data_IF_850514418457
#
_entry.id   IF_850514418457
#
_cell.length_a   1.000
_cell.length_b   1.000
_cell.length_c   1.000
_cell.angle_alpha   90.00
_cell.angle_beta   90.00
_cell.angle_gamma   90.00
#
_symmetry.space_group_name_H-M   'P 1'
#
loop_
_entity.id
_entity.type
_entity.pdbx_description
1 polymer ?
#
# COMPACT_ATOMS: atom_id res chain seq x y z
N UNK A 1 7.96 6.38 27.43
CA UNK A 1 7.28 4.96 27.35
C UNK A 1 8.57 4.22 26.08
N UNK A 2 8.09 2.87 26.19
CA UNK A 2 8.82 2.01 24.97
C UNK A 2 7.56 1.71 23.91
N UNK A 3 7.77 1.90 22.68
CA UNK A 3 6.81 2.07 21.55
C UNK A 3 7.53 1.00 20.74
N UNK A 4 6.51 -0.14 20.07
CA UNK A 4 6.62 -0.68 19.04
C UNK A 4 5.76 -0.94 18.00
N UNK A 5 6.85 -0.67 16.71
CA UNK A 5 5.96 -1.01 15.75
C UNK A 5 6.15 -2.05 15.41
N UNK A 6 5.15 -2.56 14.28
CA UNK A 6 5.35 -3.92 13.59
C UNK A 6 4.63 -3.77 12.45
N UNK A 7 5.53 -4.24 11.00
CA UNK A 7 5.29 -3.88 9.95
C UNK A 7 6.16 -4.71 9.00
N UNK A 8 5.43 -5.59 8.19
CA UNK A 8 6.32 -6.08 7.44
C UNK A 8 7.66 -5.48 6.17
N UNK A 9 6.70 -4.74 5.83
CA UNK A 9 8.01 -3.60 4.83
C UNK A 9 7.98 -2.26 5.87
N UNK A 10 7.99 -2.27 7.03
CA UNK A 10 8.52 -1.45 8.07
C UNK A 10 9.42 -0.28 7.07
N UNK A 11 9.32 1.07 7.02
CA UNK A 11 8.19 1.60 8.05
C UNK A 11 6.56 2.14 7.77
N UNK A 12 6.54 1.36 6.60
CA UNK A 12 5.34 1.75 5.77
C UNK A 12 4.64 2.69 6.14
N UNK A 13 3.08 2.57 6.77
CA UNK A 13 2.01 3.57 6.75
C UNK A 13 3.14 4.39 8.08
N UNK A 14 3.84 4.20 8.95
CA UNK A 14 4.58 4.41 10.25
C UNK A 14 6.12 5.68 9.91
N UNK A 15 6.51 5.98 8.81
CA UNK A 15 6.93 6.39 8.04
C UNK A 15 7.48 7.99 8.80
N UNK A 16 6.46 8.88 9.49
CA UNK A 16 6.20 9.85 9.59
C UNK A 16 6.09 10.05 11.16
N UNK A 17 5.31 9.02 11.32
CA UNK A 17 4.79 8.59 12.90
C UNK A 17 5.81 8.45 14.08
N UNK A 18 6.72 7.08 13.01
CA UNK A 18 7.76 6.50 14.30
C UNK A 18 9.02 7.23 14.69
N UNK A 19 9.61 8.40 13.80
CA UNK A 19 10.29 8.97 13.88
C UNK A 19 9.77 10.67 14.98
N UNK A 20 8.86 10.66 14.53
CA UNK A 20 7.59 11.72 15.59
C UNK A 20 7.83 11.56 16.51
N UNK A 21 7.42 10.09 16.74
CA UNK A 21 7.34 9.83 18.28
C UNK A 21 8.60 9.43 18.61
N UNK A 22 9.72 9.24 18.45
CA UNK A 22 10.73 9.34 19.03
C UNK A 22 11.48 10.61 18.89
N UNK A 23 11.30 11.64 18.47
CA UNK A 23 11.17 13.40 18.57
C UNK A 23 10.86 13.51 19.74
N UNK A 24 9.77 13.00 20.22
CA UNK A 24 8.59 13.28 20.99
C UNK A 24 9.48 12.66 22.48
N UNK A 25 10.69 11.87 22.67
CA UNK A 25 11.45 11.71 23.90
C UNK A 25 10.87 9.89 24.15
N UNK A 26 10.22 9.20 23.01
CA UNK A 26 9.64 7.69 23.59
C UNK A 26 10.92 6.88 23.15
N UNK A 27 10.78 5.96 23.60
CA UNK A 27 11.66 4.54 22.94
C UNK A 27 11.42 3.86 22.17
N UNK A 28 11.68 4.15 20.43
CA UNK A 28 10.96 3.62 19.79
C UNK A 28 12.00 2.48 19.13
N UNK A 29 11.59 1.09 18.83
CA UNK A 29 11.85 -0.18 17.80
C UNK A 29 10.76 -0.44 17.32
N UNK A 30 11.27 -0.93 15.71
CA UNK A 30 10.24 -1.66 14.89
C UNK A 30 10.69 -2.86 14.80
N UNK A 31 9.60 -4.05 14.02
CA UNK A 31 10.39 -5.21 13.96
C UNK A 31 9.50 -5.39 12.12
N UNK A 32 10.30 -6.22 11.68
CA UNK A 32 10.18 -6.18 10.31
C UNK A 32 10.44 -7.44 9.69
N UNK A 33 10.50 -7.75 8.30
CA UNK A 33 10.88 -8.92 7.89
C UNK A 33 12.34 -7.88 6.81
N UNK A 34 12.49 -7.06 6.57
CA UNK A 34 13.54 -6.02 6.41
C UNK A 34 14.36 -5.75 7.01
N UNK A 35 15.99 -6.29 6.72
CA UNK A 35 17.13 -5.88 6.88
C UNK A 35 16.98 -4.46 6.98
N UNK A 36 17.12 -3.32 6.38
CA UNK A 36 17.46 -2.42 6.39
C UNK A 36 16.52 -1.49 5.95
N UNK A 37 16.62 -0.36 7.34
CA UNK A 37 14.79 0.67 7.43
C UNK A 37 16.02 1.79 8.11
N UNK A 38 16.45 2.45 7.15
CA UNK A 38 16.92 3.65 7.68
C UNK A 38 15.70 4.37 8.07
N UNK A 39 14.96 5.01 8.90
CA UNK A 39 14.20 5.55 9.35
C UNK A 39 14.34 6.95 10.63
N UNK A 40 15.29 7.53 10.50
CA UNK A 40 15.63 8.79 11.52
C UNK A 40 16.27 8.46 12.80
N UNK A 41 16.50 7.19 13.03
CA UNK A 41 17.62 6.22 13.91
C UNK A 41 16.72 5.30 14.82
N UNK A 42 15.26 4.83 14.18
CA UNK A 42 14.72 3.94 15.04
C UNK A 42 14.98 2.56 14.71
N UNK A 43 15.46 2.00 15.67
CA UNK A 43 15.95 0.56 15.88
C UNK A 43 15.33 -0.32 15.48
N UNK A 44 15.58 -1.26 14.32
CA UNK A 44 14.80 -2.17 13.43
C UNK A 44 15.53 -3.70 13.82
N UNK A 45 14.70 -4.22 14.83
CA UNK A 45 15.12 -5.85 15.02
C UNK A 45 14.25 -6.94 13.41
N UNK A 46 14.90 -8.18 13.28
CA UNK A 46 14.29 -8.60 12.09
C UNK A 46 13.41 -9.93 12.03
N UNK A 47 12.84 -10.15 11.72
CA UNK A 47 11.91 -11.81 11.74
C UNK A 47 12.47 -12.36 10.47
N UNK A 48 12.64 -13.89 10.39
CA UNK A 48 12.63 -14.34 9.75
C UNK A 48 11.55 -15.35 9.51
N UNK A 49 10.88 -15.35 8.10
CA UNK A 49 9.75 -16.66 7.71
C UNK A 49 10.51 -18.05 7.52
N UNK A 50 10.18 -18.69 8.22
CA UNK A 50 11.27 -20.61 8.08
C UNK A 50 10.76 -21.57 7.09
N UNK A 51 9.06 -21.18 6.77
CA UNK A 51 8.78 -21.69 5.90
C UNK A 51 7.55 -21.20 5.40
N UNK A 52 7.02 -21.69 4.04
CA UNK A 52 5.35 -21.32 2.97
C UNK A 52 4.21 -21.99 3.55
N UNK A 53 3.13 -21.33 3.19
CA UNK A 53 1.88 -22.48 3.40
C UNK A 53 2.21 -23.39 2.72
N UNK A 54 1.42 -24.58 3.08
CA UNK A 54 1.34 -25.70 3.02
C UNK A 54 0.81 -26.07 1.67
N UNK A 55 1.77 -27.00 0.29
CA UNK A 55 0.75 -26.97 -0.97
C UNK A 55 -0.27 -27.96 -0.65
N UNK A 56 -0.54 -28.50 0.22
CA UNK A 56 -1.86 -29.35 0.42
C UNK A 56 -2.94 -28.78 1.12
N UNK A 57 -2.99 -27.73 1.67
CA UNK A 57 -3.56 -26.65 2.27
C UNK A 57 -4.67 -26.02 1.02
N UNK A 58 -6.33 -26.31 1.76
CA UNK A 58 -7.17 -25.83 1.29
C UNK A 58 -7.03 -24.27 0.57
N UNK A 59 -7.07 -24.04 -0.47
CA UNK A 59 -6.55 -23.03 -1.53
C UNK A 59 -7.23 -21.26 -0.75
N UNK A 60 -8.19 -21.62 -0.16
CA UNK A 60 -8.91 -20.45 0.36
C UNK A 60 -7.81 -20.12 1.60
N UNK A 61 -7.43 -21.25 2.10
CA UNK A 61 -6.56 -20.83 4.06
C UNK A 61 -4.95 -20.35 3.48
N UNK A 62 -4.78 -20.45 2.13
CA UNK A 62 -3.05 -20.02 1.67
C UNK A 62 -2.69 -18.81 2.72
N UNK A 63 -4.10 -17.65 2.60
CA UNK A 63 -3.62 -16.56 2.89
C UNK A 63 -3.29 -16.28 4.88
N UNK A 64 -4.19 -17.43 5.18
CA UNK A 64 -4.17 -17.33 6.72
C UNK A 64 -3.25 -18.15 7.09
N UNK A 65 -3.00 -18.80 6.42
CA UNK A 65 -1.73 -20.08 6.94
C UNK A 65 -0.23 -19.29 7.19
N UNK A 66 -0.07 -18.39 5.88
CA UNK A 66 1.13 -17.81 5.77
C UNK A 66 0.94 -16.21 6.62
N UNK A 67 -0.78 -15.35 7.59
CA UNK A 67 -0.33 -14.82 8.21
C UNK A 67 -0.33 -15.88 9.55
N UNK A 68 -0.58 -16.76 9.62
CA UNK A 68 -0.26 -17.93 11.24
C UNK A 68 1.50 -18.04 11.14
N UNK A 69 1.73 -18.13 9.96
CA UNK A 69 3.08 -18.22 10.07
C UNK A 69 4.02 -17.02 10.49
N UNK A 70 3.60 -15.81 9.92
CA UNK A 70 4.69 -14.57 10.03
C UNK A 70 3.98 -14.32 11.45
N UNK A 71 2.96 -14.56 12.03
CA UNK A 71 2.62 -13.96 13.84
C UNK A 71 3.33 -15.16 14.83
N UNK A 72 3.35 -16.01 14.42
CA UNK A 72 4.32 -16.94 14.85
C UNK A 72 6.11 -16.20 15.17
N UNK A 73 6.78 -16.14 13.86
CA UNK A 73 7.69 -15.31 14.02
C UNK A 73 7.98 -14.25 14.40
N UNK A 74 6.95 -13.44 14.41
CA UNK A 74 7.02 -11.88 15.49
C UNK A 74 6.91 -12.75 16.77
N UNK A 75 5.95 -13.04 17.08
CA UNK A 75 5.46 -14.00 18.11
C UNK A 75 7.00 -14.05 19.22
N UNK A 76 7.74 -15.29 18.29
CA UNK A 76 8.99 -15.61 18.83
C UNK A 76 9.85 -14.11 19.01
N UNK A 77 10.25 -13.18 18.57
CA UNK A 77 10.80 -12.13 18.43
C UNK A 77 10.85 -11.48 19.72
N UNK A 78 9.53 -11.20 19.60
CA UNK A 78 8.91 -10.45 21.07
C UNK A 78 9.09 -10.85 21.49
N UNK A 79 8.70 -12.16 22.03
CA UNK A 79 9.39 -13.08 23.73
C UNK A 79 10.30 -13.00 23.77
N UNK A 80 11.09 -13.23 22.55
CA UNK A 80 13.11 -12.95 23.11
C UNK A 80 12.94 -11.87 23.23
N UNK A 81 12.73 -10.21 23.04
CA UNK A 81 13.10 -8.97 23.24
C UNK A 81 12.49 -8.52 24.94
N UNK A 82 11.33 -9.42 25.08
CA UNK A 82 10.54 -9.25 27.08
C UNK A 82 12.11 -10.00 27.32
N UNK A 83 12.19 -11.69 27.20
CA UNK A 83 12.66 -12.10 27.98
C UNK A 83 14.49 -11.14 28.16
N UNK A 84 14.85 -10.66 27.40
CA UNK A 84 16.31 -9.59 27.32
C UNK A 84 15.88 -8.58 28.05
N UNK A 85 14.69 -8.28 28.54
CA UNK A 85 14.84 -7.43 29.47
C UNK A 85 14.06 -6.06 28.83
N UNK A 86 13.36 -5.89 27.49
CA UNK A 86 13.54 -5.12 26.95
C UNK A 86 11.41 -5.24 26.43
N UNK A 87 10.70 -4.56 27.35
CA UNK A 87 9.09 -4.90 26.68
C UNK A 87 8.58 -3.55 26.42
N UNK A 88 7.64 -3.55 25.62
CA UNK A 88 6.90 -2.38 25.03
C UNK A 88 5.86 -1.86 26.21
N UNK A 89 5.69 -0.46 26.38
CA UNK A 89 4.39 -0.13 27.04
C UNK A 89 3.03 -0.11 25.75
N UNK A 90 3.60 0.24 24.63
CA UNK A 90 2.50 0.21 23.58
C UNK A 90 3.11 -0.38 22.35
N UNK A 91 2.49 -1.42 21.84
CA UNK A 91 2.36 -1.61 20.31
C UNK A 91 1.70 -1.29 19.33
N UNK A 92 2.08 -1.17 17.81
CA UNK A 92 1.85 -0.22 16.78
C UNK A 92 1.40 -1.37 15.41
N UNK A 93 0.71 -2.05 15.26
CA UNK A 93 1.13 -2.99 14.12
C UNK A 93 -0.08 -3.21 13.10
N UNK A 94 0.13 -3.66 11.82
CA UNK A 94 -0.52 -3.66 10.72
C UNK A 94 -1.15 -5.13 10.71
N UNK A 95 -2.45 -4.95 10.84
CA UNK A 95 -3.50 -6.36 11.25
C UNK A 95 -3.36 -7.26 10.10
N UNK A 96 -3.07 -6.98 8.98
CA UNK A 96 -3.29 -7.07 7.55
C UNK A 96 -2.19 -8.14 7.05
N UNK A 97 -1.52 -8.65 7.87
CA UNK A 97 -0.44 -9.56 7.61
C UNK A 97 -0.17 -10.87 8.63
N UNK A 98 -0.63 -10.85 9.72
CA UNK A 98 -0.57 -11.75 10.82
C UNK A 98 -0.12 -11.70 11.80
N UNK A 99 1.24 -10.44 11.62
CA UNK A 99 1.75 -10.36 12.87
C UNK A 99 1.86 -9.78 14.07
N UNK A 100 0.36 -9.25 13.96
CA UNK A 100 -0.55 -8.78 14.85
C UNK A 100 -1.31 -9.67 15.94
N UNK A 101 -1.61 -11.16 15.47
CA UNK A 101 -2.24 -12.09 15.62
C UNK A 101 -2.23 -12.75 17.09
N UNK A 102 -0.64 -12.93 17.51
CA UNK A 102 -0.13 -13.32 18.52
C UNK A 102 0.46 -12.63 19.15
N UNK A 103 0.17 -11.35 19.90
CA UNK A 103 0.48 -10.20 20.15
C UNK A 103 0.35 -10.30 21.63
N UNK A 104 -1.09 -10.42 22.15
CA UNK A 104 -1.24 -10.50 23.15
C UNK A 104 -1.01 -11.43 24.19
N UNK A 105 -0.06 -12.44 23.80
CA UNK A 105 -0.13 -13.47 24.37
C UNK A 105 1.53 -13.40 24.98
N UNK A 106 2.25 -12.83 23.75
CA UNK A 106 3.88 -12.54 23.61
C UNK A 106 3.98 -11.19 24.87
N UNK A 107 2.71 -9.95 24.82
CA UNK A 107 2.73 -8.67 25.72
C UNK A 107 1.41 -8.86 26.13
N UNK A 108 1.12 -9.56 27.43
CA UNK A 108 -0.24 -9.01 28.13
C UNK A 108 -0.75 -8.06 28.63
N UNK A 109 0.57 -7.69 29.12
CA UNK A 109 0.35 -6.05 29.35
C UNK A 109 0.04 -4.77 28.95
N UNK A 110 0.91 -4.93 27.62
CA UNK A 110 1.21 -3.52 26.63
C UNK A 110 0.02 -3.62 26.17
N UNK A 111 -0.28 -2.66 25.75
CA UNK A 111 -1.41 -1.42 24.67
C UNK A 111 -1.32 -1.84 23.38
N UNK A 112 -2.02 -2.79 23.08
CA UNK A 112 -2.22 -2.86 20.99
C UNK A 112 -3.32 -1.61 20.59
N UNK A 113 -2.92 -1.17 19.14
CA UNK A 113 -2.94 -0.97 18.61
C UNK A 113 -3.00 -1.33 17.08
N UNK A 114 -4.05 -1.69 16.31
CA UNK A 114 -4.00 -2.11 14.90
C UNK A 114 -4.27 -1.45 13.95
N UNK A 115 -3.51 -1.40 12.56
CA UNK A 115 -3.73 -0.78 11.79
C UNK A 115 -4.95 -1.68 10.89
N UNK A 116 -5.86 -0.97 10.50
CA UNK A 116 -7.34 -1.88 10.10
C UNK A 116 -7.57 -1.21 8.62
N UNK A 117 -6.30 -1.62 7.73
CA UNK A 117 -6.13 -0.71 6.29
C UNK A 117 -7.30 -1.14 5.47
N UNK A 118 -8.26 -2.50 5.50
CA UNK A 118 -8.96 -2.97 4.40
C UNK A 118 -9.52 -3.91 5.27
N UNK A 119 -11.11 -4.95 5.35
CA UNK A 119 -11.59 -5.50 5.32
C UNK A 119 -12.40 -5.98 4.21
N UNK A 120 -12.16 -7.40 3.80
CA UNK A 120 -12.39 -7.61 2.09
C UNK A 120 -13.91 -7.99 1.99
N UNK A 121 -14.54 -7.67 1.40
CA UNK A 121 -16.26 -7.76 0.96
C UNK A 121 -16.24 -8.82 -0.48
N UNK A 122 -16.96 -9.58 -0.28
CA UNK A 122 -17.65 -10.46 -1.38
C UNK A 122 -18.24 -9.97 -2.35
N UNK A 123 -19.23 -8.60 -2.11
CA UNK A 123 -20.45 -7.91 -3.10
C UNK A 123 -19.69 -6.21 -2.33
N UNK A 124 -20.21 -5.46 -3.31
CA UNK A 124 -19.90 -4.11 -2.94
C UNK A 124 -18.74 -3.11 -2.42
N UNK A 125 -18.24 -4.10 -2.66
CA UNK A 125 -16.02 -3.55 -2.96
C UNK A 125 -15.53 -3.98 -4.17
N UNK A 126 -14.19 -4.39 -4.01
CA UNK A 126 -13.40 -4.70 -4.73
C UNK A 126 -13.40 -5.60 -5.67
N UNK A 127 -14.53 -6.93 -5.17
CA UNK A 127 -14.64 -8.13 -6.09
C UNK A 127 -15.60 -7.66 -6.80
N UNK A 128 -15.58 -7.90 -8.73
CA UNK A 128 -16.27 -7.50 -9.55
C UNK A 128 -16.54 -6.10 -9.53
N UNK A 129 -15.32 -5.46 -9.34
CA UNK A 129 -15.39 -3.74 -9.54
C UNK A 129 -15.77 -3.43 -11.06
N UNK A 130 -15.31 -4.12 -11.57
CA UNK A 130 -15.59 -3.96 -13.44
C UNK A 130 -15.98 -4.85 -14.08
N UNK A 131 -16.90 -4.62 -14.74
CA UNK A 131 -17.21 -6.52 -15.57
C UNK A 131 -16.43 -6.57 -16.50
N UNK A 132 -15.64 -6.17 -17.18
CA UNK A 132 -14.40 -6.17 -17.74
C UNK A 132 -13.41 -7.30 -17.01
N UNK A 133 -13.05 -6.99 -15.72
CA UNK A 133 -12.37 -7.91 -15.36
C UNK A 133 -13.50 -9.16 -14.29
N UNK A 134 -13.88 -9.76 -14.18
CA UNK A 134 -14.73 -10.74 -13.70
C UNK A 134 -13.97 -11.27 -12.33
N UNK A 135 -14.16 -11.25 -11.55
CA UNK A 135 -13.41 -12.16 -10.33
C UNK A 135 -13.38 -13.69 -10.21
N UNK A 136 -13.49 -14.79 -9.77
CA UNK A 136 -13.23 -15.84 -9.84
C UNK A 136 -14.64 -16.27 -8.87
N UNK A 137 -15.55 -17.47 -9.34
CA UNK A 137 -17.14 -17.35 -8.82
C UNK A 137 -17.05 -17.60 -7.27
N UNK A 138 -16.13 -18.15 -6.59
CA UNK A 138 -15.33 -18.26 -5.09
C UNK A 138 -14.74 -16.84 -4.33
N UNK A 139 -14.91 -15.72 -5.24
CA UNK A 139 -14.24 -14.43 -4.44
C UNK A 139 -14.74 -14.09 -2.89
N UNK A 140 -16.19 -14.28 -3.05
CA UNK A 140 -16.61 -14.03 -1.36
C UNK A 140 -16.93 -14.99 -0.75
N UNK A 141 -15.90 -16.52 -1.27
CA UNK A 141 -15.84 -17.34 0.25
C UNK A 141 -14.50 -17.05 0.18
N UNK A 142 -13.44 -16.91 -0.38
CA UNK A 142 -12.09 -16.21 -0.51
C UNK A 142 -11.62 -15.00 0.27
N UNK A 143 -12.91 -14.53 0.48
CA UNK A 143 -12.78 -12.91 0.55
C UNK A 143 -13.13 -13.38 2.42
N UNK A 144 -14.41 -13.84 2.75
CA UNK A 144 -14.53 -14.44 4.09
C UNK A 144 -13.24 -15.02 4.92
N UNK A 145 -12.86 -16.11 4.25
CA UNK A 145 -11.48 -16.85 4.77
C UNK A 145 -10.42 -15.95 4.84
N UNK A 146 -10.17 -15.21 3.86
CA UNK A 146 -9.08 -14.02 4.08
C UNK A 146 -9.24 -12.95 5.62
N UNK A 147 -10.46 -12.61 5.66
CA UNK A 147 -10.40 -11.99 6.97
C UNK A 147 -11.02 -12.93 7.94
N UNK A 148 -10.42 -14.15 8.03
CA UNK A 148 -9.80 -15.07 9.55
C UNK A 148 -8.92 -13.85 10.51
N UNK A 149 -7.61 -13.76 9.55
CA UNK A 149 -6.65 -13.26 10.52
C UNK A 149 -6.80 -11.51 10.54
N UNK A 150 -7.42 -11.21 10.06
CA UNK A 150 -7.66 -9.78 9.98
C UNK A 150 -8.70 -9.93 10.92
N UNK A 151 -9.63 -10.20 11.51
CA UNK A 151 -10.22 -10.59 12.76
C UNK A 151 -9.90 -10.74 13.89
N UNK A 152 -9.06 -12.01 13.78
CA UNK A 152 -8.14 -12.06 15.06
C UNK A 152 -7.23 -11.15 15.09
N UNK A 153 -6.37 -10.75 14.42
CA UNK A 153 -5.46 -9.49 14.74
C UNK A 153 -5.98 -8.16 15.72
N UNK A 154 -7.26 -7.70 15.03
CA UNK A 154 -8.17 -6.82 15.58
C UNK A 154 -9.01 -7.04 16.96
N UNK A 155 -9.10 -8.42 17.23
CA UNK A 155 -9.50 -9.00 18.61
C UNK A 155 -8.69 -8.83 19.50
N UNK A 156 -7.23 -9.19 19.17
CA UNK A 156 -6.00 -9.10 20.26
C UNK A 156 -5.81 -7.47 20.27
N UNK A 157 -6.41 -6.72 20.01
CA UNK A 157 -5.81 -5.19 20.18
C UNK A 157 -6.51 -4.55 21.06
N UNK A 158 -6.51 -4.14 21.97
CA UNK A 158 -7.06 -2.48 22.35
C UNK A 158 -8.31 -2.15 21.64
N UNK A 159 -7.51 -1.44 20.56
CA UNK A 159 -8.41 -0.61 19.53
C UNK A 159 -7.58 -1.53 18.19
N UNK A 160 -8.76 -0.23 17.19
CA UNK A 160 -8.04 -0.76 15.83
C UNK A 160 -8.42 1.01 14.98
N UNK A 161 -7.48 1.28 14.23
CA UNK A 161 -7.32 2.81 13.65
C UNK A 161 -7.18 2.65 12.14
N UNK A 162 -8.36 3.40 11.56
CA UNK A 162 -8.39 3.07 9.89
C UNK A 162 -8.25 4.90 9.65
N UNK A 163 -7.40 4.80 8.65
CA UNK A 163 -7.34 6.23 7.88
C UNK A 163 -8.70 6.74 7.40
N UNK A 164 -9.14 6.65 7.17
CA UNK A 164 -10.70 6.73 6.66
C UNK A 164 -12.08 6.10 6.85
N UNK A 165 -13.16 6.87 7.15
CA UNK A 165 -14.47 6.13 7.22
C UNK A 165 -14.59 5.35 6.51
N UNK A 166 -14.44 5.26 4.99
CA UNK A 166 -14.79 4.64 4.06
C UNK A 166 -13.99 3.06 4.31
N UNK A 167 -12.85 2.85 4.89
CA UNK A 167 -11.84 2.25 5.19
C UNK A 167 -12.77 1.45 6.45
N UNK A 168 -12.60 2.21 7.43
CA UNK A 168 -13.40 1.60 8.61
C UNK A 168 -14.80 1.25 8.24
N UNK A 169 -15.83 1.33 7.55
CA UNK A 169 -16.82 1.04 7.64
C UNK A 169 -16.84 -0.31 6.62
N UNK A 170 -15.99 -0.63 6.13
CA UNK A 170 -15.91 -1.83 5.21
C UNK A 170 -16.14 -3.09 6.90
N UNK A 171 -15.75 -3.12 8.19
CA UNK A 171 -15.66 -4.10 8.87
C UNK A 171 -16.97 -4.21 9.32
N UNK A 172 -17.40 -5.21 9.54
CA UNK A 172 -18.68 -5.66 10.22
C UNK A 172 -18.78 -4.81 11.54
N UNK A 173 -20.24 -4.29 11.74
CA UNK A 173 -20.81 -3.58 13.25
C UNK A 173 -20.01 -3.44 14.13
N UNK A 174 -19.82 -5.08 14.69
CA UNK A 174 -19.30 -5.63 16.24
C UNK A 174 -17.65 -5.27 16.51
N UNK A 175 -17.17 -5.09 15.18
CA UNK A 175 -15.77 -4.92 14.98
C UNK A 175 -15.36 -2.94 14.18
N UNK A 176 -16.38 -2.77 13.91
CA UNK A 176 -16.46 -1.54 13.30
C UNK A 176 -16.37 -0.55 14.76
N UNK A 177 -17.18 -0.53 16.37
CA UNK A 177 -17.41 -0.16 17.23
C UNK A 177 -15.81 0.46 17.59
N UNK A 178 -15.09 -0.66 17.21
CA UNK A 178 -13.44 -0.70 18.29
C UNK A 178 -12.96 -0.08 17.13
N UNK A 179 -12.93 1.00 16.14
CA UNK A 179 -11.63 1.06 15.18
C UNK A 179 -12.12 2.68 15.26
N UNK A 180 -10.78 3.43 15.31
CA UNK A 180 -11.03 4.96 15.47
C UNK A 180 -10.35 5.14 14.16
N UNK A 181 -11.05 6.43 13.49
CA UNK A 181 -10.68 7.12 12.34
C UNK A 181 -9.73 8.10 12.24
N UNK A 182 -8.21 7.41 12.13
CA UNK A 182 -7.33 8.80 12.23
C UNK A 182 -6.66 8.53 10.48
N UNK A 183 -6.80 9.63 10.33
CA UNK A 183 -5.77 10.00 8.32
C UNK A 183 -4.67 10.04 8.92
N UNK A 184 -3.94 9.03 8.13
CA UNK A 184 -2.33 8.53 8.36
C UNK A 184 -1.39 10.15 7.79
N UNK A 185 -2.10 10.97 7.76
CA UNK A 185 -1.19 12.41 7.75
C UNK A 185 -0.55 12.55 6.69
N UNK A 186 0.03 13.75 6.27
CA UNK A 186 0.92 14.24 5.06
C UNK A 186 1.73 15.32 5.48
N UNK A 187 3.30 14.95 5.24
CA UNK A 187 4.49 15.81 5.67
C UNK A 187 4.12 17.31 4.81
N UNK A 188 3.09 18.54 5.37
CA UNK A 188 2.44 19.64 4.57
C UNK A 188 3.31 20.48 4.64
N UNK A 189 4.68 20.86 5.55
CA UNK A 189 5.66 21.45 5.72
C UNK A 189 7.17 21.34 4.49
N UNK A 190 6.90 19.71 3.70
CA UNK A 190 8.28 19.22 3.15
C UNK A 190 7.34 19.43 1.31
N UNK A 191 5.84 18.79 1.50
CA UNK A 191 5.47 18.55 0.60
C UNK A 191 4.26 20.27 -0.40
N UNK A 192 5.17 20.93 -0.17
CA UNK A 192 4.99 22.01 -0.87
C UNK A 192 4.66 22.51 -2.25
N UNK A 193 4.09 23.33 -2.58
CA UNK A 193 4.65 23.74 -4.63
C UNK A 193 5.88 24.09 -4.47
N UNK A 194 6.40 23.60 -5.43
CA UNK A 194 7.87 24.00 -6.31
C UNK A 194 7.67 24.67 -7.85
N UNK A 195 7.76 25.78 -7.79
CA UNK A 195 7.83 26.57 -9.06
C UNK A 195 8.97 26.45 -9.55
N UNK A 196 10.15 26.16 -9.00
CA UNK A 196 11.52 25.54 -10.01
C UNK A 196 11.52 24.43 -9.76
N UNK A 197 10.57 23.40 -10.30
CA UNK A 197 10.59 22.02 -9.86
C UNK A 197 10.72 21.91 -11.71
N UNK A 198 11.38 20.71 -11.78
CA UNK A 198 12.10 20.16 -13.23
C UNK A 198 12.07 18.78 -12.78
N UNK A 199 12.02 18.13 -13.55
CA UNK A 199 12.89 16.70 -13.80
C UNK A 199 13.13 16.06 -15.44
N UNK A 200 14.05 15.36 -15.75
CA UNK A 200 14.83 15.33 -17.03
C UNK A 200 14.14 13.55 -17.22
N UNK A 201 13.64 13.12 -18.50
CA UNK A 201 13.13 11.88 -18.39
C UNK A 201 13.72 11.31 -19.63
N UNK A 202 14.01 9.66 -19.49
CA UNK A 202 14.20 9.17 -21.01
C UNK A 202 15.51 8.42 -21.25
N UNK A 203 16.10 8.40 -22.31
CA UNK A 203 17.42 8.81 -22.80
C UNK A 203 17.79 10.11 -23.61
N UNK A 204 16.33 10.15 -24.45
CA UNK A 204 16.56 11.31 -25.02
C UNK A 204 16.60 12.73 -23.91
N UNK A 205 16.83 12.91 -22.49
CA UNK A 205 16.65 13.37 -21.80
C UNK A 205 15.35 14.72 -22.22
N UNK A 206 14.51 14.62 -21.91
CA UNK A 206 13.58 15.62 -21.85
C UNK A 206 13.19 16.05 -21.05
N UNK A 207 13.46 17.46 -20.84
CA UNK A 207 13.54 18.30 -19.85
C UNK A 207 11.58 18.64 -19.72
N UNK A 208 11.07 18.35 -18.23
CA UNK A 208 9.74 18.77 -18.29
C UNK A 208 9.91 19.54 -17.09
N UNK A 209 9.17 21.18 -16.73
CA UNK A 209 8.88 21.67 -15.66
C UNK A 209 7.78 22.09 -15.48
N UNK A 210 7.59 22.66 -14.32
CA UNK A 210 6.53 23.58 -13.91
C UNK A 210 6.19 24.73 -14.87
N UNK A 211 4.63 23.97 -15.52
CA UNK A 211 4.16 25.48 -16.57
C UNK A 211 3.50 23.96 -17.67
N UNK A 212 4.74 23.57 -18.01
CA UNK A 212 4.76 22.64 -19.15
C UNK A 212 3.10 21.80 -19.18
N UNK A 213 2.47 21.40 -19.72
CA UNK A 213 0.85 20.64 -20.14
C UNK A 213 1.76 19.10 -19.67
N UNK A 214 1.86 18.60 -18.45
CA UNK A 214 2.56 17.66 -18.21
C UNK A 214 0.90 16.71 -17.22
N UNK A 215 0.44 15.98 -17.81
CA UNK A 215 -0.28 14.87 -17.37
C UNK A 215 0.46 13.67 -16.65
N UNK A 216 0.07 13.28 -15.01
CA UNK A 216 0.43 12.35 -14.51
C UNK A 216 -0.43 11.16 -14.30
N UNK A 217 -0.21 9.42 -14.64
CA UNK A 217 -0.68 8.50 -14.02
C UNK A 217 0.44 7.78 -13.52
N UNK A 218 0.29 7.99 -11.65
CA UNK A 218 1.06 7.27 -11.12
C UNK A 218 0.63 6.27 -9.97
N UNK A 219 0.55 4.70 -10.18
CA UNK A 219 0.54 3.50 -9.62
C UNK A 219 1.79 2.84 -9.34
N UNK A 220 1.50 1.93 -8.21
CA UNK A 220 2.65 0.89 -7.87
C UNK A 220 2.67 -0.10 -9.30
N UNK A 221 1.74 -0.36 -9.84
CA UNK A 221 1.62 -1.40 -10.99
C UNK A 221 0.34 -0.73 -11.63
N UNK A 222 0.61 -1.01 -13.19
CA UNK A 222 -0.41 -0.50 -14.10
C UNK A 222 -1.31 -1.71 -14.61
N UNK A 223 -2.37 -1.68 -13.80
CA UNK A 223 -3.37 -2.36 -13.38
C UNK A 223 -4.96 -1.69 -13.61
N UNK A 224 -5.54 -2.74 -13.84
CA UNK A 224 -7.46 -2.55 -14.12
C UNK A 224 -7.85 -1.78 -12.49
N UNK A 225 -7.71 -2.48 -11.57
CA UNK A 225 -7.77 -1.98 -10.22
C UNK A 225 -7.81 -0.29 -10.40
N UNK A 226 -6.69 0.32 -10.97
CA UNK A 226 -5.77 1.37 -10.40
C UNK A 226 -6.39 2.34 -11.90
N UNK A 227 -7.46 1.34 -12.95
CA UNK A 227 -8.07 2.60 -13.97
C UNK A 227 -6.87 2.59 -15.15
N UNK A 228 -5.81 2.05 -15.22
CA UNK A 228 -4.75 1.94 -16.10
C UNK A 228 -5.63 1.78 -17.67
N UNK A 229 -6.66 1.02 -17.63
CA UNK A 229 -6.87 0.50 -19.17
C UNK A 229 -7.79 2.21 -19.56
N UNK A 230 -8.73 2.58 -18.62
CA UNK A 230 -9.04 3.53 -18.68
C UNK A 230 -8.82 4.97 -19.05
N UNK A 231 -7.36 5.32 -18.57
CA UNK A 231 -6.68 6.10 -18.80
C UNK A 231 -6.09 5.88 -20.19
N UNK A 232 -5.67 4.75 -20.23
CA UNK A 232 -5.20 4.40 -21.58
C UNK A 232 -5.92 4.95 -22.82
N UNK A 233 -7.16 4.39 -22.72
CA UNK A 233 -8.45 4.31 -23.49
C UNK A 233 -8.81 6.49 -23.94
N UNK A 234 -8.66 6.40 -22.86
CA UNK A 234 -8.81 8.15 -22.81
C UNK A 234 -8.10 8.97 -23.39
N UNK A 235 -5.98 8.59 -23.39
CA UNK A 235 -5.16 8.93 -24.13
C UNK A 235 -5.02 9.63 -25.25
N UNK A 236 -5.77 8.96 -26.24
CA UNK A 236 -5.75 9.49 -27.62
C UNK A 236 -6.75 11.12 -28.02
N UNK A 237 -7.80 11.00 -27.27
CA UNK A 237 -8.65 12.09 -27.17
C UNK A 237 -8.13 13.64 -26.12
N UNK A 238 -7.44 12.98 -25.38
CA UNK A 238 -6.93 13.80 -24.00
C UNK A 238 -5.61 14.30 -25.26
N UNK A 239 -4.88 13.57 -26.41
CA UNK A 239 -3.73 14.04 -26.88
C UNK A 239 -4.23 14.71 -28.08
N UNK A 240 -5.41 14.92 -29.09
CA UNK A 240 -6.37 15.31 -29.81
C UNK A 240 -6.48 16.62 -29.13
N UNK A 241 -7.38 16.98 -27.85
CA UNK A 241 -7.25 18.10 -27.66
C UNK A 241 -6.20 18.74 -26.71
N UNK A 242 -5.05 18.00 -26.74
CA UNK A 242 -4.27 18.71 -25.81
C UNK A 242 -2.58 18.55 -26.78
N UNK A 243 -2.86 19.35 -28.37
CA UNK A 243 -1.16 19.15 -28.91
C UNK A 243 0.37 18.51 -27.85
N UNK A 244 0.27 19.93 -26.83
CA UNK A 244 1.36 19.89 -26.67
C UNK A 244 1.87 18.67 -25.22
N UNK A 245 0.57 18.30 -25.10
CA UNK A 245 0.36 17.45 -23.36
C UNK A 245 1.68 16.64 -23.44
N UNK A 246 2.49 16.38 -22.60
CA UNK A 246 3.50 15.39 -22.07
C UNK A 246 2.65 14.45 -20.95
N UNK A 247 3.41 13.39 -21.47
CA UNK A 247 2.11 11.99 -20.55
C UNK A 247 3.28 11.60 -19.49
N UNK A 248 2.90 11.26 -18.65
CA UNK A 248 3.89 10.86 -17.77
C UNK A 248 3.23 9.78 -17.27
N UNK A 249 3.89 8.10 -17.31
CA UNK A 249 3.23 7.46 -16.59
C UNK A 249 3.61 6.60 -15.55
N UNK A 250 3.91 6.53 -14.58
CA UNK A 250 4.57 5.95 -13.59
C UNK A 250 4.02 4.39 -13.04
N UNK A 251 4.50 3.37 -12.98
CA UNK A 251 4.40 2.26 -12.74
C UNK A 251 4.78 1.08 -13.12
N UNK A 252 4.64 -0.02 -12.52
CA UNK A 252 5.28 -1.63 -12.93
C UNK A 252 4.51 -2.08 -13.77
N UNK A 253 5.04 -3.28 -14.06
CA UNK A 253 4.50 -4.21 -15.04
C UNK A 253 3.94 -5.36 -14.16
N UNK A 254 3.67 -5.48 -13.12
CA UNK A 254 3.44 -6.30 -12.29
C UNK A 254 1.92 -5.91 -11.95
N UNK A 255 0.68 -7.02 -11.24
CA UNK A 255 -0.06 -6.94 -10.52
C UNK A 255 0.26 -7.26 -9.30
N UNK A 256 -0.70 -5.96 -8.62
CA UNK A 256 -0.87 -5.64 -7.07
C UNK A 256 -2.04 -6.42 -6.54
N UNK A 257 -2.65 -6.11 -7.40
CA UNK A 257 -4.53 -6.48 -6.65
C UNK A 257 -5.05 -7.31 -8.16
N UNK A 258 -6.37 -8.06 -7.64
CA UNK A 258 -6.76 -9.09 -8.61
C UNK A 258 -5.31 -9.97 -9.34
N UNK A 259 -5.91 -10.20 -10.49
CA UNK A 259 -5.32 -11.43 -10.73
C UNK A 259 -4.21 -11.10 -12.46
N UNK A 260 -3.36 -11.70 -12.89
CA UNK A 260 -2.52 -11.33 -13.84
C UNK A 260 -3.23 -11.75 -15.27
N UNK A 261 -3.05 -11.20 -16.05
CA UNK A 261 -4.02 -11.37 -17.63
C UNK A 261 -3.45 -12.96 -17.98
N UNK A 262 -4.14 -14.07 -18.47
CA UNK A 262 -4.31 -15.23 -18.77
C UNK A 262 -3.05 -15.34 -19.77
N UNK A 263 -2.06 -14.59 -20.44
CA UNK A 263 -1.33 -14.76 -21.64
C UNK A 263 0.29 -13.96 -21.20
N UNK A 264 -0.31 -13.19 -20.50
CA UNK A 264 0.93 -11.85 -19.81
C UNK A 264 1.26 -11.87 -18.63
N UNK A 265 2.19 -11.56 -18.46
CA UNK A 265 2.99 -10.99 -17.24
C UNK A 265 2.16 -9.80 -16.04
N UNK A 266 1.50 -9.12 -17.16
CA UNK A 266 1.09 -7.76 -16.75
C UNK A 266 -0.51 -6.91 -17.56
N UNK A 267 -0.76 -5.84 -17.22
CA UNK A 267 -1.64 -5.48 -18.66
C UNK A 267 -1.01 -3.91 -18.70
N UNK A 268 0.29 -3.71 -18.99
CA UNK A 268 0.86 -2.42 -19.68
C UNK A 268 1.07 -2.46 -21.35
N UNK A 269 1.03 -3.78 -21.78
CA UNK A 269 1.16 -3.86 -23.03
C UNK A 269 0.05 -4.16 -23.87
N UNK A 270 -0.71 -4.64 -23.22
CA UNK A 270 -2.15 -5.30 -23.13
C UNK A 270 -2.80 -3.94 -23.58
N UNK A 271 -3.11 -2.81 -22.80
CA UNK A 271 -4.34 -1.49 -22.72
C UNK A 271 -3.03 -0.38 -24.10
N UNK A 272 -1.70 -0.40 -24.17
CA UNK A 272 -1.26 0.62 -24.51
C UNK A 272 -1.31 -0.24 -25.74
N UNK A 273 -1.45 -1.86 -26.43
CA UNK A 273 -1.76 -1.97 -27.87
C UNK A 273 -2.74 -1.73 -28.35
N UNK A 274 -3.82 -1.88 -27.48
CA UNK A 274 -5.41 -1.33 -28.01
C UNK A 274 -5.31 0.33 -28.18
N UNK A 275 -4.04 1.08 -28.33
CA UNK A 275 -4.45 2.56 -28.55
C UNK A 275 -3.21 2.85 -29.44
N UNK A 276 -2.48 2.12 -29.34
CA UNK A 276 -0.98 2.72 -29.97
C UNK A 276 -1.12 3.16 -31.27
N UNK A 277 -1.61 2.79 -32.18
CA UNK A 277 -1.81 3.42 -33.89
C UNK A 277 -2.20 4.62 -33.42
N UNK A 278 -3.48 5.23 -32.52
CA UNK A 278 -3.88 6.53 -32.13
C UNK A 278 -3.36 7.30 -31.54
N UNK A 279 -1.32 6.85 -30.73
CA UNK A 279 -1.08 7.76 -30.22
C UNK A 279 0.20 8.47 -30.62
N UNK A 280 0.94 9.06 -30.17
CA UNK A 280 1.79 10.06 -30.73
C UNK A 280 2.98 9.42 -29.36
N UNK A 281 3.78 8.49 -29.45
CA UNK A 281 4.41 7.85 -28.99
C UNK A 281 5.36 8.62 -27.97
N UNK A 282 5.78 9.86 -28.73
CA UNK A 282 7.20 10.99 -28.62
C UNK A 282 6.48 12.06 -27.61
N UNK A 283 5.25 11.75 -27.12
CA UNK A 283 4.79 12.50 -26.21
C UNK A 283 4.51 11.20 -24.55
N UNK A 284 4.44 10.46 -24.65
CA UNK A 284 4.68 9.26 -23.76
C UNK A 284 5.68 8.85 -23.31
N UNK A 285 5.36 9.24 -21.56
CA UNK A 285 6.97 8.96 -20.99
C UNK A 285 6.71 7.24 -20.66
N UNK A 286 6.86 6.01 -20.25
CA UNK A 286 6.62 5.11 -19.38
C UNK A 286 7.74 5.27 -18.30
N UNK A 287 7.59 5.14 -16.83
CA UNK A 287 8.52 5.23 -15.66
C UNK A 287 8.19 4.12 -15.17
N UNK A 288 8.95 2.85 -14.78
CA UNK A 288 8.61 1.86 -13.64
C UNK A 288 8.89 1.78 -12.68
N UNK A 289 9.62 3.24 -12.22
CA UNK A 289 9.26 3.51 -10.67
C UNK A 289 10.78 4.48 -10.48
N UNK A 290 10.30 5.73 -9.61
CA UNK A 290 10.92 6.89 -9.48
C UNK A 290 11.32 6.53 -7.59
N UNK A 291 12.70 7.19 -7.27
CA UNK A 291 13.12 7.90 -6.08
C UNK A 291 11.82 8.27 -5.37
N UNK A 292 11.63 8.88 -4.33
CA UNK A 292 10.26 9.40 -3.60
C UNK A 292 10.98 10.90 -3.73
N UNK A 293 12.06 11.72 -3.80
CA UNK A 293 12.30 13.01 -3.87
C UNK A 293 11.81 13.43 -5.50
N UNK A 294 11.87 12.30 -6.67
CA UNK A 294 11.66 12.40 -8.15
C UNK A 294 10.07 12.59 -8.18
N UNK A 295 9.29 11.27 -7.53
CA UNK A 295 7.89 11.33 -7.37
C UNK A 295 7.42 12.65 -6.86
N UNK A 296 8.15 13.26 -5.77
CA UNK A 296 7.08 14.73 -5.37
C UNK A 296 7.72 15.86 -6.18
N UNK A 297 8.77 15.72 -7.38
CA UNK A 297 9.40 16.72 -8.51
C UNK A 297 8.14 16.85 -9.44
N UNK A 298 7.75 14.90 -9.57
CA UNK A 298 6.98 14.94 -10.62
C UNK A 298 5.58 15.38 -10.44
N UNK A 299 4.80 15.72 -9.10
CA UNK A 299 3.69 16.06 -8.34
C UNK A 299 3.97 17.84 -9.03
N UNK A 300 4.72 18.58 -8.29
CA UNK A 300 5.05 19.67 -8.34
C UNK A 300 5.13 20.37 -9.97
N UNK A 301 5.21 19.53 -10.75
CA UNK A 301 4.98 20.22 -12.36
C UNK A 301 3.77 19.58 -13.09
N UNK A 302 3.35 19.15 -12.77
CA UNK A 302 1.99 17.92 -12.92
C UNK A 302 0.74 19.24 -13.11
N UNK A 303 0.58 19.51 -14.61
CA UNK A 303 -0.64 20.02 -14.41
C UNK A 303 -1.89 19.40 -14.60
N UNK A 304 -1.96 17.87 -14.06
CA UNK A 304 -3.47 17.21 -13.93
C UNK A 304 -2.75 16.11 -13.62
N UNK A 305 -2.72 15.43 -12.34
CA UNK A 305 -2.55 13.94 -11.90
C UNK A 305 -3.86 13.47 -11.96
N UNK A 306 -3.87 12.03 -12.96
CA UNK A 306 -5.06 11.21 -13.00
C UNK A 306 -5.22 10.19 -11.74
N UNK A 307 -6.35 10.09 -11.28
CA UNK A 307 -6.07 9.04 -10.30
C UNK A 307 -7.33 8.16 -10.71
N UNK A 308 -7.77 7.40 -10.86
CA UNK A 308 -8.63 5.73 -11.46
C UNK A 308 -8.72 4.79 -10.41
N UNK A 309 -7.77 5.05 -9.34
CA UNK A 309 -8.05 3.63 -8.96
C UNK A 309 -9.52 3.61 -8.16
N UNK A 310 -9.94 2.62 -8.42
CA UNK A 310 -11.36 1.94 -8.13
C UNK A 310 -11.11 1.75 -6.11
N UNK A 311 -12.17 2.57 -5.78
CA UNK A 311 -12.13 2.43 -4.31
C UNK A 311 -11.95 1.37 -3.41
N UNK A 312 -10.41 1.56 -3.08
CA UNK A 312 -9.35 0.83 -1.94
C UNK A 312 -9.06 1.33 -0.92
N UNK A 313 -7.57 1.09 -0.84
CA UNK A 313 -7.33 1.39 0.50
C UNK A 313 -6.54 3.17 -0.10
N UNK A 314 -6.48 4.37 0.94
CA UNK A 314 -6.42 5.42 0.50
C UNK A 314 -4.62 5.55 0.11
N UNK A 315 -4.62 6.46 -0.97
CA UNK A 315 -2.97 6.19 -2.15
C UNK A 315 -2.84 7.65 -1.65
N UNK A 316 -1.16 7.41 -1.37
CA UNK A 316 -0.31 8.32 -0.60
C UNK A 316 -0.21 9.38 -2.27
N UNK A 317 -0.05 8.77 -3.48
CA UNK A 317 -0.52 9.48 -4.20
C UNK A 317 -1.32 10.84 -4.88
N UNK A 318 -2.44 10.45 -4.19
CA UNK A 318 -3.97 11.25 -4.07
C UNK A 318 -3.48 12.42 -3.03
N UNK A 319 -2.66 12.26 -2.26
CA UNK A 319 -2.52 13.30 -1.11
C UNK A 319 -1.46 14.41 -1.94
#
# INVERSE_FOLDING_TARGET
MKILFVHQNFPGQYRALAPAVKAAGHEVMAISSRKETDLGGVSNVTYEIKRSSSKSIHPWLVTTESAVIRGEAVHGVVSNLSKNGWTPDVVVGHCGCGEMMFMREALPHARLLGFCEYYYLGKGSDVNFDPEFPSAADAPERCHARNMHLTESLLSCDWGVAPTNWQADLFPENLRSRIKVIHDGIETDRLIPDDNAWIELGRDKVKLKKGDEVVTFINRNLEPMRGYHQFMRALPEIMARRPNARIVIVGGDKVSYGSPPPNASGYKEIFLNEVRERLDMSRIHFVSHVPYPTLVKLLCISAAHVYFTYPFVLSWSML
#
